data_IF_478087769543
#
_entry.id   IF_478087769543
#
_cell.length_a   1.000
_cell.length_b   1.000
_cell.length_c   1.000
_cell.angle_alpha   90.00
_cell.angle_beta   90.00
_cell.angle_gamma   90.00
#
_symmetry.space_group_name_H-M   'P 1'
#
loop_
_entity.id
_entity.type
_entity.pdbx_description
1 polymer ?
#
# COMPACT_ATOMS: atom_id res chain seq x y z
N UNK A 1 9.52 17.81 -9.08
CA UNK A 1 10.63 16.33 -9.51
C UNK A 1 9.40 15.33 -8.96
N UNK A 2 10.15 14.20 -9.45
CA UNK A 2 9.27 13.06 -9.72
C UNK A 2 8.49 11.92 -8.72
N UNK A 3 7.46 11.89 -8.59
CA UNK A 3 6.98 10.68 -6.88
C UNK A 3 7.28 9.64 -7.37
N UNK A 4 7.56 8.78 -6.05
CA UNK A 4 7.85 7.27 -6.38
C UNK A 4 6.73 6.87 -5.58
N UNK A 5 6.62 5.38 -6.04
CA UNK A 5 5.62 4.71 -5.72
C UNK A 5 6.29 3.26 -4.96
N UNK A 6 5.07 2.01 -4.39
CA UNK A 6 4.99 1.16 -4.11
C UNK A 6 4.16 0.14 -4.78
N UNK A 7 4.45 -0.53 -5.77
CA UNK A 7 2.99 -1.54 -5.82
C UNK A 7 3.46 -3.07 -4.81
N UNK A 8 2.72 -2.86 -4.04
CA UNK A 8 2.49 -4.24 -2.86
C UNK A 8 1.07 -4.75 -3.03
N UNK A 9 0.79 -5.87 -2.77
CA UNK A 9 -0.45 -6.95 -2.17
C UNK A 9 -0.70 -6.76 -0.72
N UNK A 10 -1.40 -6.74 -0.43
CA UNK A 10 -1.57 -5.88 1.03
C UNK A 10 -3.59 -6.41 1.21
N UNK A 11 -4.04 -6.22 2.72
CA UNK A 11 -5.03 -6.01 2.99
C UNK A 11 -5.44 -4.80 3.58
N UNK A 12 -6.86 -4.26 3.06
CA UNK A 12 -7.06 -2.54 3.51
C UNK A 12 -7.43 -2.75 4.48
N UNK A 13 -7.31 -1.47 5.41
CA UNK A 13 -8.02 -1.25 6.13
C UNK A 13 -8.66 0.10 5.97
N UNK A 14 -10.00 0.29 6.89
CA UNK A 14 -11.02 1.18 6.55
C UNK A 14 -10.23 2.33 7.86
N UNK A 15 -10.02 1.79 9.28
CA UNK A 15 -9.63 3.31 10.04
C UNK A 15 -8.34 1.93 11.16
N UNK A 16 -8.35 2.96 12.19
CA UNK A 16 -7.23 2.10 13.28
C UNK A 16 -7.99 1.17 14.08
N UNK A 17 -8.99 0.92 14.33
CA UNK A 17 -9.80 -0.15 14.86
C UNK A 17 -9.63 -0.95 14.48
N UNK A 18 -9.52 -1.73 13.18
CA UNK A 18 -9.12 -2.82 12.32
C UNK A 18 -10.37 -3.66 12.49
N UNK A 19 -9.95 -5.16 11.94
CA UNK A 19 -10.94 -6.18 12.35
C UNK A 19 -10.50 -6.55 13.83
N UNK A 20 -10.99 -6.76 14.24
CA UNK A 20 -12.57 -7.55 14.19
C UNK A 20 -13.62 -6.27 14.42
N UNK A 21 -12.77 -4.78 15.35
CA UNK A 21 -13.66 -4.42 15.72
C UNK A 21 -14.65 -3.03 15.08
N UNK A 22 -14.50 -3.43 13.56
CA UNK A 22 -14.84 -2.06 12.87
C UNK A 22 -15.84 -2.86 11.52
N UNK A 23 -16.99 -2.89 11.58
CA UNK A 23 -17.89 -3.32 10.54
C UNK A 23 -17.17 -3.31 9.04
N UNK A 24 -16.72 -2.45 8.63
CA UNK A 24 -16.11 -2.12 7.43
C UNK A 24 -14.70 -2.18 6.86
N UNK A 25 -13.95 -2.73 8.23
CA UNK A 25 -13.21 -3.19 8.11
C UNK A 25 -12.73 -5.10 8.02
N UNK A 26 -14.00 -5.21 8.54
CA UNK A 26 -14.25 -6.73 8.40
C UNK A 26 -14.84 -7.18 6.93
N UNK A 27 -15.31 -6.32 6.78
CA UNK A 27 -16.25 -6.36 4.85
C UNK A 27 -14.85 -5.90 4.05
N UNK A 28 -13.78 -5.19 4.54
CA UNK A 28 -12.20 -5.36 3.65
C UNK A 28 -11.46 -7.01 4.12
N UNK A 29 -11.75 -6.74 4.96
CA UNK A 29 -11.16 -7.96 5.68
C UNK A 29 -11.75 -9.81 4.65
N UNK A 30 -12.44 -9.98 4.59
CA UNK A 30 -13.40 -10.76 3.63
C UNK A 30 -13.43 -10.72 2.57
N UNK A 31 -12.86 -9.26 1.80
CA UNK A 31 -12.45 -9.16 0.56
C UNK A 31 -11.44 -9.67 0.19
N UNK A 32 -10.34 -9.60 1.40
CA UNK A 32 -9.31 -10.70 0.80
C UNK A 32 -8.05 -9.52 0.18
N UNK A 33 -6.65 -10.06 0.01
CA UNK A 33 -5.73 -9.23 -0.53
C UNK A 33 -6.15 -8.51 -1.88
N UNK A 34 -5.63 -6.99 -1.88
CA UNK A 34 -5.45 -6.17 -2.66
C UNK A 34 -4.32 -6.01 -3.34
N UNK A 35 -3.83 -5.33 -4.74
CA UNK A 35 -2.63 -4.61 -5.19
C UNK A 35 -2.67 -3.35 -5.27
N UNK A 36 -2.20 -2.82 -4.17
CA UNK A 36 -2.05 -1.61 -4.15
C UNK A 36 -0.64 -0.52 -4.67
N UNK A 37 -1.32 0.35 -5.14
CA UNK A 37 -0.12 1.35 -4.96
C UNK A 37 -0.01 2.13 -4.52
N UNK A 38 0.96 2.36 -3.88
CA UNK A 38 1.60 3.41 -2.33
C UNK A 38 2.46 4.16 -2.97
N UNK A 39 1.69 5.95 -2.72
CA UNK A 39 2.72 6.66 -2.71
C UNK A 39 3.92 7.24 -1.89
N UNK A 40 4.81 7.04 -2.01
CA UNK A 40 6.23 7.65 -0.76
C UNK A 40 6.00 8.98 -0.84
N UNK A 41 5.21 9.76 0.11
CA UNK A 41 5.71 11.03 0.63
C UNK A 41 7.35 11.42 1.17
N UNK A 42 7.11 12.56 0.32
CA UNK A 42 8.57 13.32 0.87
C UNK A 42 8.37 14.12 1.77
N UNK A 43 7.63 14.79 2.56
CA UNK A 43 7.26 15.47 3.51
C UNK A 43 7.05 14.80 5.13
N UNK A 44 7.93 14.68 5.29
CA UNK A 44 8.23 14.22 7.47
C UNK A 44 7.75 15.44 8.24
N UNK A 45 6.66 16.11 7.74
CA UNK A 45 6.20 17.15 8.66
C UNK A 45 5.52 16.21 9.83
N UNK A 46 4.65 16.66 10.98
CA UNK A 46 3.71 16.29 11.92
C UNK A 46 2.63 16.10 11.57
N UNK A 47 2.73 14.99 10.55
CA UNK A 47 1.26 14.42 9.64
C UNK A 47 1.53 12.74 9.97
N UNK A 48 0.55 12.20 10.84
CA UNK A 48 0.26 10.77 10.97
C UNK A 48 0.54 10.31 9.53
N UNK A 49 0.83 9.31 9.41
CA UNK A 49 0.63 8.39 8.17
C UNK A 49 0.88 6.46 8.65
N UNK A 50 0.16 6.28 7.87
CA UNK A 50 0.33 4.71 7.38
C UNK A 50 1.12 4.59 7.16
N UNK A 51 2.32 2.87 8.38
CA UNK A 51 3.65 2.83 7.87
C UNK A 51 3.11 1.25 7.18
N UNK A 52 4.26 0.92 6.11
CA UNK A 52 4.41 -0.43 5.47
C UNK A 52 5.43 -0.92 5.41
N UNK A 53 5.57 -2.47 5.61
CA UNK A 53 7.19 -3.11 5.99
C UNK A 53 7.61 -3.56 4.30
N UNK A 54 8.84 -2.91 4.02
CA UNK A 54 9.57 -3.93 2.39
C UNK A 54 10.65 -4.57 3.03
N UNK A 55 10.80 -5.86 2.33
CA UNK A 55 12.08 -6.55 2.44
C UNK A 55 12.81 -6.39 1.45
N UNK A 56 14.27 -6.14 1.84
CA UNK A 56 14.92 -5.78 0.65
C UNK A 56 16.31 -6.23 1.04
N UNK A 57 16.97 -7.19 0.67
CA UNK A 57 18.35 -7.52 0.61
C UNK A 57 18.25 -8.22 1.97
N UNK A 58 17.47 -9.09 3.08
CA UNK A 58 17.45 -9.49 4.27
C UNK A 58 17.18 -8.60 5.18
N UNK A 59 16.81 -7.37 5.34
CA UNK A 59 16.37 -5.99 6.20
C UNK A 59 15.04 -5.67 5.66
N UNK A 60 14.55 -5.58 7.27
CA UNK A 60 13.19 -4.54 7.02
C UNK A 60 13.07 -3.08 6.95
N UNK A 61 12.71 -2.56 6.34
CA UNK A 61 12.79 -0.70 6.15
C UNK A 61 10.92 -0.74 6.34
N UNK A 62 11.02 0.15 7.24
CA UNK A 62 9.82 0.95 7.41
C UNK A 62 9.44 2.03 6.82
N UNK A 63 8.47 2.15 5.87
CA UNK A 63 8.25 3.34 4.66
C UNK A 63 6.60 3.83 5.20
N UNK A 64 7.03 4.91 4.97
CA UNK A 64 5.26 5.87 5.45
C UNK A 64 4.44 5.86 4.37
N UNK A 65 3.36 5.78 4.09
CA UNK A 65 2.69 5.90 2.61
C UNK A 65 1.65 6.58 2.37
N UNK A 66 1.17 6.88 1.45
CA UNK A 66 -0.58 7.68 1.39
C UNK A 66 -0.70 6.20 0.30
N UNK A 67 -2.31 6.41 0.22
CA UNK A 67 -3.10 5.34 -0.57
C UNK A 67 -3.29 6.20 -2.27
N UNK A 68 -2.26 5.72 -3.22
CA UNK A 68 -2.51 5.95 -4.63
C UNK A 68 -4.02 5.46 -5.10
N UNK A 69 -3.85 4.06 -5.02
CA UNK A 69 -4.97 3.46 -6.03
C UNK A 69 -5.14 1.87 -5.48
N UNK A 70 -5.75 0.77 -5.42
CA UNK A 70 -6.32 -0.31 -5.05
C UNK A 70 -6.72 -1.16 -5.89
N UNK A 71 -6.79 -2.34 -6.56
CA UNK A 71 -7.06 -3.21 -7.53
C UNK A 71 -7.29 -4.36 -7.07
N UNK A 72 -8.22 -5.07 -7.54
CA UNK A 72 -8.74 -6.50 -7.23
C UNK A 72 -8.04 -7.49 -7.87
N UNK A 73 -7.27 -7.12 -9.49
CA UNK A 73 -6.61 -7.97 -9.88
C UNK A 73 -4.67 -7.67 -9.74
N UNK A 74 -4.32 -8.16 -10.21
CA UNK A 74 -2.82 -8.34 -10.29
C UNK A 74 -2.74 -6.96 -11.71
N UNK A 75 -3.28 -8.14 -12.72
CA UNK A 75 -2.77 -7.59 -13.80
C UNK A 75 -3.33 -5.75 -13.68
N UNK A 76 -4.68 -5.36 -13.65
CA UNK A 76 -5.04 -4.21 -13.30
C UNK A 76 -3.87 -2.74 -12.52
N UNK A 77 -3.31 -3.65 -11.80
CA UNK A 77 -2.46 -3.20 -10.25
C UNK A 77 -0.99 -2.55 -12.00
N UNK A 78 -0.45 -4.04 -12.58
CA UNK A 78 0.32 -3.96 -13.76
C UNK A 78 0.07 -2.55 -14.61
N UNK A 79 -0.77 -2.48 -15.01
CA UNK A 79 -1.17 -2.07 -16.13
C UNK A 79 -1.10 -0.66 -15.64
N UNK A 80 -2.00 0.30 -14.39
CA UNK A 80 -1.93 1.00 -14.12
C UNK A 80 -0.49 2.19 -13.22
N UNK A 81 0.81 0.40 -13.15
CA UNK A 81 2.11 0.95 -12.68
C UNK A 81 2.90 1.63 -13.88
N UNK A 82 2.51 0.92 -15.15
CA UNK A 82 3.45 1.52 -15.95
C UNK A 82 3.83 3.26 -16.36
N UNK A 83 2.64 3.70 -15.77
CA UNK A 83 2.99 5.31 -15.80
C UNK A 83 3.46 6.17 -14.53
N UNK A 84 3.77 5.24 -14.09
CA UNK A 84 4.85 4.99 -12.24
C UNK A 84 6.15 5.14 -12.35
N UNK A 85 6.99 5.67 -11.32
CA UNK A 85 8.13 5.39 -10.91
C UNK A 85 7.49 4.06 -9.68
N UNK A 86 7.81 3.07 -10.23
CA UNK A 86 7.88 1.95 -9.13
C UNK A 86 8.88 1.68 -8.32
N UNK A 87 9.01 1.94 -7.78
CA UNK A 87 10.83 1.89 -6.69
C UNK A 87 10.60 0.45 -5.89
N UNK A 88 9.41 -0.36 -5.67
CA UNK A 88 9.82 -1.93 -4.72
C UNK A 88 8.63 -2.41 -5.21
N UNK A 89 8.36 -3.63 -5.64
CA UNK A 89 7.38 -4.14 -5.99
C UNK A 89 6.78 -5.59 -5.25
N UNK A 90 5.75 -6.17 -4.72
CA UNK A 90 5.75 -6.99 -3.75
C UNK A 90 4.50 -7.65 -3.70
N UNK A 91 4.21 -8.20 -4.86
CA UNK A 91 2.88 -8.83 -5.43
C UNK A 91 2.76 -10.15 -5.60
N UNK A 92 3.95 -10.99 -5.22
CA UNK A 92 3.37 -12.30 -5.87
C UNK A 92 3.05 -13.09 -4.71
#
# INVERSE_FOLDING_TARGET
MEKEYLLKKMRTFHCKRGHPNCDRCKELYDEGDKFCILEMPRDTGMVSRPVTVIHKGGADMYIEYEFHKCFKTKQEALNASKSLKIIFTDID
#
